data_IF_833426716908
#
_entry.id   IF_833426716908
#
_cell.length_a   1.000
_cell.length_b   1.000
_cell.length_c   1.000
_cell.angle_alpha   90.00
_cell.angle_beta   90.00
_cell.angle_gamma   90.00
#
_symmetry.space_group_name_H-M   'P 1'
#
loop_
_entity.id
_entity.type
_entity.pdbx_description
1 polymer ?
#
# COMPACT_ATOMS: atom_id res chain seq x y z
N UNK A 1 -8.05 -18.69 -1.39
CA UNK A 1 -7.21 -17.72 -1.89
C UNK A 1 -7.89 -16.75 -2.67
N UNK A 2 -7.56 -15.16 -1.59
CA UNK A 2 -8.63 -14.06 -2.51
C UNK A 2 -7.85 -13.62 -3.85
N UNK A 3 -7.97 -12.91 -4.88
CA UNK A 3 -7.51 -12.53 -6.04
C UNK A 3 -8.27 -10.98 -5.68
N UNK A 4 -7.58 -10.04 -5.56
CA UNK A 4 -7.74 -8.51 -6.01
C UNK A 4 -7.55 -8.27 -6.94
N UNK A 5 -8.26 -7.49 -7.93
CA UNK A 5 -8.39 -7.41 -8.75
C UNK A 5 -7.93 -5.86 -9.26
N UNK A 6 -6.70 -5.03 -9.87
CA UNK A 6 -6.33 -4.39 -9.75
C UNK A 6 -6.51 -3.04 -11.37
N UNK A 7 -7.01 -1.95 -11.07
CA UNK A 7 -6.88 -1.50 -12.66
C UNK A 7 -7.52 0.10 -12.19
N UNK A 8 -7.80 0.97 -13.35
CA UNK A 8 -7.97 1.87 -13.43
C UNK A 8 -9.41 2.09 -12.72
N UNK A 9 -10.33 1.54 -13.05
CA UNK A 9 -11.96 1.69 -12.62
C UNK A 9 -12.17 1.07 -10.91
N UNK A 10 -11.01 0.30 -10.85
CA UNK A 10 -11.10 -0.46 -8.90
C UNK A 10 -10.40 1.38 -7.99
N UNK A 11 -11.49 1.20 -7.22
CA UNK A 11 -11.54 1.78 -6.13
C UNK A 11 -11.06 0.86 -4.53
N UNK A 12 -10.02 0.66 -4.22
CA UNK A 12 -9.82 -0.06 -3.23
C UNK A 12 -9.75 0.76 -1.69
N UNK A 13 -11.08 -0.31 -1.13
CA UNK A 13 -10.87 0.38 0.21
C UNK A 13 -9.76 -0.52 1.14
N UNK A 14 -9.71 -0.07 2.26
CA UNK A 14 -8.93 -0.44 3.36
C UNK A 14 -9.60 -1.88 3.97
N UNK A 15 -10.65 -2.28 4.19
CA UNK A 15 -11.27 -3.59 3.80
C UNK A 15 -10.63 -4.63 2.73
N UNK A 16 -10.81 -3.82 1.73
CA UNK A 16 -10.43 -4.77 0.40
C UNK A 16 -8.80 -5.55 1.22
N UNK A 17 -8.13 -4.42 1.64
CA UNK A 17 -6.68 -4.82 1.63
C UNK A 17 -6.24 -5.56 2.92
N UNK A 18 -7.21 -6.29 3.49
CA UNK A 18 -7.35 -7.17 4.72
C UNK A 18 -6.62 -8.20 4.16
N UNK A 19 -6.94 -8.98 3.22
CA UNK A 19 -6.36 -10.16 2.79
C UNK A 19 -4.79 -9.95 2.42
N UNK A 20 -4.38 -8.80 1.90
CA UNK A 20 -3.03 -8.54 2.13
C UNK A 20 -2.22 -8.75 3.13
N UNK A 21 -3.06 -7.71 4.20
CA UNK A 21 -1.79 -8.05 5.47
C UNK A 21 -1.77 -9.33 5.99
N UNK A 22 -2.67 -10.37 5.81
CA UNK A 22 -2.97 -11.70 6.26
C UNK A 22 -2.00 -12.99 5.18
N UNK A 23 -1.29 -12.33 3.85
CA UNK A 23 -0.58 -13.03 2.69
C UNK A 23 -1.10 -13.95 2.41
N UNK A 24 -2.66 -13.87 2.49
CA UNK A 24 -3.50 -14.87 1.96
C UNK A 24 -4.12 -14.42 0.26
N UNK A 25 -3.45 -13.82 -0.37
CA UNK A 25 -3.82 -12.66 -1.42
C UNK A 25 -2.72 -13.03 -2.85
N UNK A 26 -3.91 -12.62 -3.92
CA UNK A 26 -3.13 -13.10 -4.92
C UNK A 26 -3.30 -11.41 -5.46
N UNK A 27 -2.90 -11.23 -6.93
CA UNK A 27 -3.50 -9.85 -7.62
C UNK A 27 -3.09 -10.78 -9.05
N UNK A 28 -4.15 -9.99 -9.85
CA UNK A 28 -4.24 -9.95 -11.40
C UNK A 28 -4.48 -8.10 -11.73
N UNK A 29 -4.59 -8.12 -12.87
CA UNK A 29 -4.68 -6.73 -13.46
C UNK A 29 -5.99 -7.06 -14.31
N UNK A 30 -6.14 -5.99 -14.03
CA UNK A 30 -7.89 -5.95 -15.21
C UNK A 30 -7.27 -5.77 -16.57
N UNK A 31 -8.51 -6.12 -17.97
CA UNK A 31 -8.05 -5.74 -19.11
C UNK A 31 -7.82 -4.45 -19.49
N UNK A 32 -8.58 -3.74 -18.80
CA UNK A 32 -8.31 -2.25 -19.20
C UNK A 32 -7.23 -1.41 -18.22
N UNK A 33 -6.66 -2.33 -17.03
CA UNK A 33 -5.16 -1.92 -16.53
C UNK A 33 -4.15 -1.69 -17.84
N UNK A 34 -4.14 -3.33 -18.34
CA UNK A 34 -3.22 -3.62 -19.35
C UNK A 34 -3.25 -2.82 -20.38
N UNK A 35 -4.32 -2.32 -20.89
CA UNK A 35 -4.67 -1.14 -21.86
C UNK A 35 -4.37 0.06 -21.53
N UNK A 36 -4.30 0.29 -20.49
CA UNK A 36 -4.15 1.93 -20.15
C UNK A 36 -2.58 2.01 -19.92
N UNK A 37 -1.86 0.47 -19.55
CA UNK A 37 -0.46 1.11 -18.90
C UNK A 37 -0.11 0.76 -20.57
N UNK A 38 -0.37 0.06 -21.36
CA UNK A 38 0.45 0.08 -22.97
C UNK A 38 -0.07 1.06 -23.61
N UNK A 39 -1.40 2.02 -23.51
CA UNK A 39 -1.61 3.03 -24.16
C UNK A 39 -0.42 4.07 -23.80
N UNK A 40 -0.46 4.33 -22.34
CA UNK A 40 0.73 5.01 -21.62
C UNK A 40 2.35 5.45 -21.52
N UNK A 41 2.62 4.01 -22.05
CA UNK A 41 3.98 3.18 -22.30
C UNK A 41 4.06 4.38 -23.66
N UNK A 42 3.44 3.92 -25.21
CA UNK A 42 2.87 4.71 -26.56
C UNK A 42 3.37 5.94 -26.54
N UNK A 43 2.47 6.72 -25.46
CA UNK A 43 2.57 8.32 -25.41
C UNK A 43 4.00 8.40 -25.22
N UNK A 44 4.53 8.01 -24.17
CA UNK A 44 5.89 8.10 -23.77
C UNK A 44 6.71 8.34 -24.91
N UNK A 45 6.75 6.60 -25.36
CA UNK A 45 7.63 6.82 -26.52
C UNK A 45 7.12 7.50 -27.98
N UNK A 46 6.18 7.87 -28.10
CA UNK A 46 6.33 9.29 -29.19
C UNK A 46 6.42 10.40 -28.94
N UNK A 47 6.50 10.58 -27.60
CA UNK A 47 6.52 11.96 -27.21
C UNK A 47 8.03 12.19 -26.69
N UNK A 48 9.34 11.17 -26.59
CA UNK A 48 10.86 10.90 -26.38
C UNK A 48 10.68 10.99 -27.98
N UNK A 49 10.35 10.83 -29.02
CA UNK A 49 10.62 10.55 -30.44
C UNK A 49 10.80 11.96 -30.89
N UNK A 50 9.71 13.00 -30.52
CA UNK A 50 9.02 13.57 -31.31
C UNK A 50 9.49 15.29 -30.59
N UNK A 51 9.99 14.98 -29.46
CA UNK A 51 10.27 15.95 -28.49
C UNK A 51 11.82 16.44 -27.70
N UNK A 52 12.75 17.39 -29.15
CA UNK A 52 13.98 17.54 -28.58
C UNK A 52 14.19 18.03 -27.22
N UNK A 53 13.31 18.86 -26.60
CA UNK A 53 13.63 19.31 -25.26
C UNK A 53 13.76 18.44 -24.43
N UNK A 54 14.69 18.79 -22.88
CA UNK A 54 14.62 18.12 -21.50
C UNK A 54 13.20 17.80 -21.12
N UNK A 55 13.27 16.72 -20.79
CA UNK A 55 12.05 16.24 -19.86
C UNK A 55 12.74 15.71 -18.46
N UNK A 56 12.18 15.85 -17.54
CA UNK A 56 12.72 15.59 -15.92
C UNK A 56 12.27 13.76 -15.66
N UNK A 57 13.44 13.51 -15.19
CA UNK A 57 13.73 11.83 -15.03
C UNK A 57 13.25 11.16 -16.29
N UNK A 58 13.03 11.72 -17.73
CA UNK A 58 13.49 11.21 -19.04
C UNK A 58 14.97 10.89 -19.72
N UNK A 59 15.36 12.38 -19.83
CA UNK A 59 16.91 12.43 -20.42
C UNK A 59 16.70 13.77 -19.53
N UNK A 60 17.14 13.36 -18.19
CA UNK A 60 17.11 14.59 -17.27
C UNK A 60 18.15 14.05 -16.49
N UNK A 61 18.87 14.54 -15.34
CA UNK A 61 19.25 14.05 -13.65
C UNK A 61 18.57 14.40 -12.88
N UNK A 62 18.49 13.51 -11.95
CA UNK A 62 17.15 13.41 -10.63
C UNK A 62 17.71 14.78 -9.74
N UNK A 63 16.51 15.34 -8.89
CA UNK A 63 16.93 16.12 -8.01
C UNK A 63 17.89 17.79 -8.74
N UNK A 64 18.82 17.87 -7.53
CA UNK A 64 20.07 18.99 -8.22
C UNK A 64 20.32 18.70 -9.47
N UNK A 65 20.43 18.05 -9.71
CA UNK A 65 20.87 17.57 -11.43
C UNK A 65 19.82 17.62 -12.60
N UNK A 66 18.68 18.08 -12.05
CA UNK A 66 17.24 17.98 -12.78
C UNK A 66 17.84 19.50 -14.28
N UNK A 67 18.74 19.44 -14.49
CA UNK A 67 19.09 20.48 -15.52
C UNK A 67 20.23 19.86 -16.24
N UNK A 68 20.97 18.79 -16.12
CA UNK A 68 21.66 17.96 -16.80
C UNK A 68 21.15 17.26 -17.59
N UNK A 69 21.59 17.10 -19.21
CA UNK A 69 20.82 16.43 -20.06
C UNK A 69 21.11 15.20 -20.40
N UNK A 70 21.25 14.04 -20.32
CA UNK A 70 21.49 12.69 -21.02
C UNK A 70 21.00 11.97 -21.49
N UNK A 71 22.45 11.60 -22.90
CA UNK A 71 22.02 11.18 -23.95
C UNK A 71 21.12 9.81 -24.21
N UNK A 72 20.06 9.49 -25.21
CA UNK A 72 19.37 8.23 -25.24
C UNK A 72 20.21 7.21 -25.17
N UNK A 73 21.23 6.92 -25.28
CA UNK A 73 22.40 5.61 -25.03
C UNK A 73 22.38 5.15 -23.45
N UNK A 74 22.47 6.08 -22.89
CA UNK A 74 22.47 6.03 -21.08
C UNK A 74 21.19 6.15 -20.48
N UNK A 75 20.23 6.58 -21.03
CA UNK A 75 18.99 6.57 -20.32
C UNK A 75 18.55 5.31 -19.06
N UNK A 76 19.26 4.06 -19.96
CA UNK A 76 18.44 2.65 -19.45
C UNK A 76 19.68 3.01 -17.80
N UNK A 77 21.30 3.11 -17.89
CA UNK A 77 22.28 3.08 -17.20
C UNK A 77 21.51 4.55 -15.98
N UNK A 78 21.26 5.52 -16.64
CA UNK A 78 20.60 6.69 -15.42
C UNK A 78 19.52 6.06 -14.39
N UNK A 79 18.46 4.97 -15.16
CA UNK A 79 17.91 4.61 -14.21
C UNK A 79 17.65 3.84 -13.32
N UNK A 80 18.72 2.66 -13.55
CA UNK A 80 19.91 1.74 -13.03
C UNK A 80 20.34 2.61 -11.95
N UNK A 81 20.88 3.36 -12.06
CA UNK A 81 21.75 3.89 -10.92
C UNK A 81 20.95 4.83 -9.94
N UNK A 82 19.75 5.24 -10.38
CA UNK A 82 18.71 5.93 -9.78
C UNK A 82 18.41 4.89 -8.22
N UNK A 83 18.09 3.92 -9.27
CA UNK A 83 17.21 2.85 -7.76
C UNK A 83 18.83 2.37 -7.18
N UNK A 84 19.84 1.93 -7.50
CA UNK A 84 21.22 1.71 -7.04
C UNK A 84 21.41 2.96 -6.01
N UNK A 85 21.47 4.32 -6.37
CA UNK A 85 21.40 5.28 -5.28
C UNK A 85 20.93 5.94 -3.87
N UNK A 86 19.47 5.34 -4.70
CA UNK A 86 18.28 5.92 -3.47
C UNK A 86 17.98 4.59 -2.91
N UNK A 87 18.45 3.54 -2.74
CA UNK A 87 18.38 1.81 -2.36
C UNK A 87 19.34 2.09 -1.15
N UNK A 88 19.31 3.44 -0.12
CA UNK A 88 19.88 3.98 0.87
C UNK A 88 18.78 3.42 2.50
N UNK A 89 18.01 2.86 2.01
CA UNK A 89 17.19 2.45 3.18
C UNK A 89 18.24 2.11 4.96
N UNK A 90 17.61 2.19 5.90
CA UNK A 90 18.30 2.10 7.33
C UNK A 90 17.40 1.80 8.28
N UNK A 91 18.34 1.03 9.25
CA UNK A 91 17.30 0.91 10.64
C UNK A 91 16.55 -0.61 10.48
N UNK A 92 15.22 -0.84 10.93
CA UNK A 92 14.83 -2.30 11.25
C UNK A 92 14.22 -2.49 10.09
N UNK A 93 13.75 -4.09 9.95
CA UNK A 93 13.34 -4.56 8.72
C UNK A 93 11.59 -4.46 8.53
N UNK A 94 11.04 -3.73 7.42
CA UNK A 94 9.34 -3.66 7.64
C UNK A 94 9.09 -4.71 7.79
N UNK A 95 8.07 -5.14 8.28
CA UNK A 95 7.22 -6.65 8.22
C UNK A 95 6.82 -6.66 6.93
N UNK A 96 6.96 -7.85 6.51
CA UNK A 96 6.72 -8.59 5.08
C UNK A 96 5.13 -8.26 4.82
N UNK A 97 4.22 -8.10 5.51
CA UNK A 97 2.81 -7.60 5.24
C UNK A 97 2.81 -6.33 4.74
N UNK A 98 3.54 -5.24 5.23
CA UNK A 98 3.65 -4.01 4.71
C UNK A 98 4.28 -3.91 3.84
N UNK A 99 5.47 -4.58 3.43
CA UNK A 99 6.23 -5.00 2.07
C UNK A 99 4.98 -5.38 1.10
N UNK A 100 4.59 -6.15 0.88
CA UNK A 100 3.10 -6.86 0.08
C UNK A 100 2.30 -5.50 -0.11
N UNK A 101 1.94 -4.92 0.93
CA UNK A 101 0.86 -3.69 0.99
C UNK A 101 1.80 -2.80 0.06
N UNK A 102 2.90 -2.62 0.34
CA UNK A 102 3.46 -1.55 -0.56
C UNK A 102 3.69 -2.00 -2.25
N UNK A 103 3.39 -3.00 -2.64
CA UNK A 103 3.34 -3.74 -3.97
C UNK A 103 2.35 -3.35 -5.07
N UNK A 104 1.07 -4.10 -3.63
CA UNK A 104 0.01 -4.04 -3.91
C UNK A 104 -0.63 -2.33 -4.76
N UNK A 105 0.09 -1.46 -3.81
CA UNK A 105 -0.57 -0.14 -3.73
C UNK A 105 0.25 0.48 -4.74
N UNK A 106 1.41 -0.25 -5.77
CA UNK A 106 2.38 0.38 -6.78
C UNK A 106 1.90 -0.30 -7.82
N UNK A 107 1.38 -1.70 -7.88
CA UNK A 107 0.57 -1.95 -9.01
C UNK A 107 -0.51 -1.17 -9.64
N UNK A 108 -1.64 -0.58 -8.03
CA UNK A 108 -2.88 -0.49 -8.39
C UNK A 108 -2.37 1.15 -8.79
N UNK A 109 -1.51 1.86 -8.20
CA UNK A 109 -0.83 3.41 -8.84
C UNK A 109 -0.36 3.71 -10.29
N UNK A 110 0.11 2.18 -10.65
CA UNK A 110 1.18 1.99 -11.94
C UNK A 110 -0.33 1.52 -12.90
N UNK A 111 -1.40 0.66 -12.53
CA UNK A 111 -2.97 0.37 -13.61
C UNK A 111 -3.17 1.66 -14.00
N UNK A 112 -3.34 2.61 -13.37
CA UNK A 112 -3.88 3.70 -13.82
C UNK A 112 -3.42 4.27 -15.46
N UNK A 113 -2.19 3.63 -15.66
CA UNK A 113 -1.76 3.63 -17.37
C UNK A 113 -0.57 5.56 -17.18
N UNK A 114 -0.69 6.12 -16.77
CA UNK A 114 0.16 8.16 -16.23
C UNK A 114 1.37 7.47 -16.05
N UNK A 115 1.71 6.27 -15.88
CA UNK A 115 3.78 6.46 -15.58
C UNK A 115 4.30 5.89 -16.40
N UNK A 116 4.00 5.90 -17.77
CA UNK A 116 4.80 5.05 -18.73
C UNK A 116 6.16 4.28 -18.23
N UNK A 117 5.32 3.58 -17.66
CA UNK A 117 6.34 1.64 -17.49
C UNK A 117 5.71 0.83 -18.56
N UNK A 118 6.57 0.09 -18.64
CA UNK A 118 5.94 -0.99 -19.96
C UNK A 118 5.15 -2.31 -19.00
N UNK A 119 4.18 -2.73 -19.79
CA UNK A 119 3.39 -3.89 -18.78
C UNK A 119 3.89 -4.61 -18.20
N UNK A 120 5.19 -5.22 -19.20
CA UNK A 120 6.45 -6.08 -18.54
C UNK A 120 6.30 -5.87 -17.05
N UNK A 121 6.68 -4.43 -16.82
CA UNK A 121 7.52 -4.25 -15.35
C UNK A 121 6.38 -4.21 -14.35
N UNK A 122 4.99 -4.15 -14.74
CA UNK A 122 3.90 -4.31 -13.46
C UNK A 122 3.60 -5.34 -13.83
N UNK A 123 3.88 -6.44 -14.48
CA UNK A 123 3.42 -8.06 -14.41
C UNK A 123 4.60 -8.81 -13.94
N UNK A 124 5.78 -7.93 -13.57
CA UNK A 124 6.44 -8.73 -12.56
C UNK A 124 6.20 -8.16 -11.38
N UNK A 125 6.10 -7.09 -11.09
CA UNK A 125 5.62 -6.86 -9.62
C UNK A 125 4.37 -7.54 -8.79
N UNK A 126 3.28 -7.93 -10.06
CA UNK A 126 1.95 -8.73 -9.60
C UNK A 126 2.63 -10.24 -9.62
N UNK A 127 3.68 -10.90 -10.56
CA UNK A 127 4.01 -12.25 -10.50
C UNK A 127 5.12 -12.17 -8.84
N UNK A 128 5.44 -11.11 -8.52
CA UNK A 128 6.46 -11.04 -7.01
C UNK A 128 5.16 -11.43 -6.35
N UNK A 129 4.42 -10.84 -5.94
CA UNK A 129 3.45 -10.05 -5.11
C UNK A 129 2.74 -11.76 -4.91
N UNK A 130 2.64 -12.13 -6.23
CA UNK A 130 1.73 -13.72 -6.33
C UNK A 130 2.98 -14.91 -5.82
N UNK A 131 4.06 -14.66 -5.86
CA UNK A 131 5.31 -16.27 -6.10
C UNK A 131 5.39 -15.68 -4.03
N UNK A 132 5.11 -14.66 -3.37
CA UNK A 132 5.81 -13.97 -2.17
C UNK A 132 7.02 -13.76 -2.23
N UNK A 133 7.18 -13.40 -3.26
CA UNK A 133 8.92 -12.70 -3.13
C UNK A 133 9.00 -11.42 -2.93
N UNK A 134 9.24 -11.04 -1.31
CA UNK A 134 9.29 -9.63 -0.97
C UNK A 134 10.78 -9.56 -0.57
N UNK A 135 10.51 -7.89 -1.04
CA UNK A 135 12.62 -7.31 -1.03
C UNK A 135 12.31 -7.27 0.76
N UNK A 136 13.52 -6.98 1.06
CA UNK A 136 13.90 -6.35 1.91
C UNK A 136 13.91 -4.72 1.96
N UNK A 137 13.00 -4.30 2.75
CA UNK A 137 13.02 -2.97 2.74
C UNK A 137 13.04 -2.51 4.30
N UNK A 138 13.83 -1.18 4.85
CA UNK A 138 14.07 -0.85 5.59
C UNK A 138 13.08 0.75 6.63
N UNK A 139 12.84 0.55 7.39
CA UNK A 139 11.65 1.59 8.19
C UNK A 139 12.49 3.23 7.96
N UNK A 140 13.79 3.55 8.12
CA UNK A 140 14.30 5.03 7.69
C UNK A 140 14.43 5.36 6.41
N UNK A 141 15.04 6.15 5.82
CA UNK A 141 15.44 6.73 4.55
C UNK A 141 14.32 7.47 3.56
N UNK A 142 13.10 7.48 3.49
CA UNK A 142 12.11 8.55 3.06
C UNK A 142 11.78 9.51 4.12
N UNK A 143 11.55 10.52 3.80
CA UNK A 143 11.32 11.67 4.22
C UNK A 143 9.68 12.20 4.16
N UNK A 144 9.22 11.33 3.22
CA UNK A 144 7.54 11.43 2.76
C UNK A 144 7.21 12.83 1.70
N UNK A 145 8.26 13.27 1.44
CA UNK A 145 7.91 14.71 1.04
C UNK A 145 7.84 15.19 -0.29
N UNK A 146 8.52 13.78 -1.45
CA UNK A 146 9.14 13.97 -3.14
C UNK A 146 8.60 12.20 -3.40
N UNK A 147 7.80 11.84 -2.18
CA UNK A 147 7.45 9.65 -2.90
C UNK A 147 8.71 9.44 -1.76
N UNK A 148 8.32 7.84 -1.28
CA UNK A 148 8.84 7.02 -0.63
C UNK A 148 10.55 6.49 -1.37
N UNK A 149 11.12 7.28 -1.83
CA UNK A 149 12.20 7.10 -2.99
C UNK A 149 12.96 6.11 -2.28
N UNK A 150 13.53 5.62 -1.38
CA UNK A 150 14.25 4.77 -0.27
C UNK A 150 13.48 3.43 -0.26
N UNK A 151 12.40 3.59 0.28
CA UNK A 151 11.82 1.65 0.34
C UNK A 151 11.27 1.37 -0.81
N UNK A 152 10.89 2.08 -2.06
CA UNK A 152 10.26 1.89 -2.96
C UNK A 152 11.80 1.37 -3.91
N UNK A 153 13.07 2.45 -3.47
CA UNK A 153 14.11 1.39 -4.21
C UNK A 153 14.17 0.42 -3.81
N UNK A 154 14.64 -0.07 -2.75
CA UNK A 154 14.38 -1.47 -2.71
C UNK A 154 13.51 -2.72 -3.36
N UNK A 155 12.64 -2.16 -3.50
CA UNK A 155 11.88 -2.91 -4.37
C UNK A 155 12.12 -2.74 -5.55
N UNK A 156 12.52 -2.20 -6.05
CA UNK A 156 12.87 -1.79 -7.84
C UNK A 156 13.98 -2.63 -7.89
N UNK A 157 15.38 -2.42 -6.37
CA UNK A 157 16.41 -2.93 -7.05
C UNK A 157 16.59 -4.71 -6.77
N UNK A 158 15.68 -5.18 -6.20
CA UNK A 158 15.28 -6.75 -5.68
C UNK A 158 14.29 -7.05 -7.57
N UNK A 159 13.60 -6.78 -8.07
CA UNK A 159 13.08 -6.37 -9.05
C UNK A 159 14.14 -6.81 -10.38
N UNK A 160 15.25 -5.86 -10.25
CA UNK A 160 16.42 -6.20 -11.19
C UNK A 160 17.20 -7.15 -11.29
N UNK A 161 17.01 -8.00 -9.69
CA UNK A 161 17.66 -8.89 -9.36
C UNK A 161 19.18 -8.57 -8.06
N UNK A 162 19.06 -7.61 -7.95
CA UNK A 162 19.71 -7.05 -6.77
C UNK A 162 19.47 -6.89 -5.75
N UNK A 163 20.00 -6.88 -4.38
CA UNK A 163 19.38 -7.05 -2.74
C UNK A 163 19.07 -8.32 -2.25
N UNK A 164 18.20 -8.27 -1.16
CA UNK A 164 17.93 -9.33 -0.70
C UNK A 164 16.09 -9.41 -0.28
N UNK A 165 15.78 -10.83 -0.84
CA UNK A 165 13.98 -10.98 -0.50
C UNK A 165 14.00 -12.31 1.08
N UNK A 166 13.21 -11.44 1.29
CA UNK A 166 12.41 -12.31 2.56
C UNK A 166 11.12 -13.38 2.28
N UNK A 167 11.56 -14.80 2.64
CA UNK A 167 10.71 -16.09 2.63
C UNK A 167 10.39 -16.57 3.31
N UNK A 168 9.31 -16.33 4.38
CA UNK A 168 8.62 -16.67 5.65
C UNK A 168 10.95 -16.36 6.19
N UNK A 169 11.16 -17.78 7.64
CA UNK A 169 12.19 -16.87 7.77
C UNK A 169 13.80 -16.90 7.02
N UNK A 170 13.37 -17.32 6.09
CA UNK A 170 15.06 -17.34 5.40
C UNK A 170 14.85 -16.00 4.52
N UNK A 171 16.41 -15.48 4.49
CA UNK A 171 16.88 -14.61 3.37
C UNK A 171 17.69 -15.26 2.62
N UNK A 172 17.38 -14.57 1.14
CA UNK A 172 17.86 -15.01 -0.12
C UNK A 172 18.22 -13.75 -0.86
N UNK A 173 19.33 -14.15 -1.40
CA UNK A 173 19.36 -13.16 -2.71
C UNK A 173 18.37 -12.97 -3.64
N UNK A 174 17.91 -11.93 -4.42
CA UNK A 174 16.65 -11.22 -5.41
C UNK A 174 16.73 -12.24 -6.34
N UNK A 175 17.95 -12.56 -7.13
CA UNK A 175 18.72 -13.21 -8.44
C UNK A 175 18.28 -14.61 -8.27
N UNK A 176 18.53 -15.37 -7.11
CA UNK A 176 17.60 -16.53 -6.70
C UNK A 176 16.44 -16.52 -6.86
N UNK A 177 16.15 -15.63 -5.85
CA UNK A 177 14.23 -15.49 -5.69
C UNK A 177 13.97 -15.45 -7.08
N UNK A 178 14.09 -14.63 -8.08
CA UNK A 178 13.60 -14.80 -9.27
C UNK A 178 13.59 -15.99 -9.99
N UNK A 179 15.04 -16.30 -10.19
CA UNK A 179 15.18 -17.76 -10.77
C UNK A 179 14.52 -18.51 -10.25
N UNK A 180 14.29 -18.87 -9.06
CA UNK A 180 13.44 -20.16 -8.61
C UNK A 180 11.61 -20.16 -9.13
N UNK A 181 11.57 -19.15 -9.05
CA UNK A 181 10.04 -18.60 -9.64
C UNK A 181 10.17 -18.46 -10.97
N UNK A 182 10.88 -18.80 -12.19
CA UNK A 182 10.88 -18.69 -13.40
C UNK A 182 10.87 -17.08 -13.87
N UNK A 183 11.54 -16.22 -13.14
CA UNK A 183 11.36 -14.87 -13.34
C UNK A 183 12.50 -14.55 -13.51
N UNK A 184 12.88 -13.09 -14.13
CA UNK A 184 13.95 -12.66 -15.18
C UNK A 184 14.42 -11.45 -14.39
N UNK A 185 15.54 -11.10 -13.71
CA UNK A 185 15.83 -9.95 -13.61
C UNK A 185 15.38 -8.54 -14.60
N UNK A 186 14.85 -7.51 -14.17
CA UNK A 186 14.13 -6.33 -14.52
C UNK A 186 15.70 -5.89 -15.24
N UNK A 187 15.07 -5.31 -16.85
CA UNK A 187 15.82 -4.26 -17.32
C UNK A 187 15.78 -3.02 -17.67
N UNK A 188 15.50 -1.86 -17.22
CA UNK A 188 15.12 -0.87 -16.69
C UNK A 188 15.28 -0.14 -18.30
N UNK A 189 13.96 0.48 -18.98
CA UNK A 189 14.07 1.43 -19.92
C UNK A 189 14.06 3.24 -18.88
N UNK A 190 13.95 3.99 -20.42
CA UNK A 190 13.69 5.10 -19.78
C UNK A 190 12.38 5.64 -18.88
N UNK A 191 12.33 6.70 -17.86
CA UNK A 191 11.33 6.69 -16.68
C UNK A 191 10.87 5.07 -16.02
N UNK A 192 11.59 4.26 -16.21
CA UNK A 192 10.74 3.06 -15.68
C UNK A 192 11.60 2.90 -13.84
N UNK A 193 12.58 3.63 -13.57
CA UNK A 193 13.26 3.63 -13.16
C UNK A 193 12.36 4.55 -11.62
N UNK A 194 12.52 5.72 -11.95
CA UNK A 194 11.99 6.87 -11.46
C UNK A 194 10.24 6.48 -11.41
N UNK A 195 10.10 5.67 -12.38
CA UNK A 195 8.16 5.56 -11.68
C UNK A 195 8.29 4.57 -10.97
N UNK A 196 9.17 3.26 -10.37
CA UNK A 196 9.05 2.47 -9.49
C UNK A 196 9.26 3.01 -8.27
N UNK A 197 9.99 4.44 -8.26
CA UNK A 197 10.68 5.14 -6.77
C UNK A 197 9.43 5.68 -6.73
N UNK A 198 8.93 6.59 -7.58
CA UNK A 198 7.82 7.53 -7.29
C UNK A 198 6.58 7.45 -6.54
N UNK A 199 6.21 8.19 -5.82
CA UNK A 199 4.63 7.54 -5.48
C UNK A 199 4.59 7.55 -3.49
N UNK A 200 3.74 7.07 -2.62
CA UNK A 200 3.73 7.52 -1.21
C UNK A 200 3.46 5.63 -0.53
N UNK A 201 3.96 5.08 -1.57
CA UNK A 201 3.45 4.00 -1.42
C UNK A 201 3.82 3.23 0.48
N UNK A 202 4.99 3.53 0.78
CA UNK A 202 5.64 2.83 2.26
C UNK A 202 4.56 3.60 3.45
N UNK A 203 4.66 4.81 2.80
CA UNK A 203 3.43 5.80 4.01
C UNK A 203 2.01 5.34 4.11
N UNK A 204 1.35 4.76 2.79
CA UNK A 204 0.29 4.56 2.41
C UNK A 204 -0.07 3.13 2.92
N UNK A 205 0.75 2.12 3.31
CA UNK A 205 0.63 0.81 2.94
C UNK A 205 0.82 0.74 4.46
N UNK A 206 1.60 1.98 5.61
CA UNK A 206 1.01 1.83 7.01
C UNK A 206 -0.06 2.28 7.32
N UNK A 207 -0.09 3.59 6.93
CA UNK A 207 -1.47 4.26 6.89
C UNK A 207 -2.57 3.26 6.66
N UNK A 208 -2.64 2.48 5.74
CA UNK A 208 -3.50 1.56 5.31
C UNK A 208 -3.43 0.32 6.26
N UNK A 209 -2.80 0.12 7.11
CA UNK A 209 -2.69 -1.41 8.03
C UNK A 209 -3.11 -0.46 9.39
N UNK A 210 -2.84 0.84 9.37
CA UNK A 210 -3.15 1.42 10.97
C UNK A 210 -5.00 1.74 10.92
N UNK A 211 -5.43 1.90 9.94
CA UNK A 211 -7.04 2.51 9.74
C UNK A 211 -7.33 0.99 9.53
N UNK A 212 -7.14 -0.17 9.25
CA UNK A 212 -7.71 -1.38 9.15
C UNK A 212 -7.74 -1.82 10.85
N UNK A 213 -6.33 -1.66 11.47
CA UNK A 213 -6.41 -2.02 12.71
C UNK A 213 -6.77 -1.09 13.98
N UNK A 214 -7.42 0.23 13.79
CA UNK A 214 -7.76 1.54 14.51
C UNK A 214 -9.48 0.78 14.37
N UNK A 215 -9.85 0.68 13.18
CA UNK A 215 -11.29 -0.24 13.16
C UNK A 215 -11.70 -1.38 13.91
N UNK A 216 -10.71 -2.35 14.20
CA UNK A 216 -10.75 -3.08 14.60
C UNK A 216 -11.01 -3.19 16.44
N UNK A 217 -10.16 -1.90 16.91
CA UNK A 217 -9.70 -1.25 17.78
C UNK A 217 -11.16 -1.00 18.39
N UNK A 218 -11.84 -0.22 17.26
CA UNK A 218 -13.03 0.81 18.17
C UNK A 218 -14.16 0.16 18.50
N UNK A 219 -14.11 -1.16 17.12
CA UNK A 219 -15.42 -2.17 17.82
C UNK A 219 -15.22 -2.73 18.96
N UNK A 220 -14.00 -3.33 19.20
CA UNK A 220 -13.57 -3.93 20.50
C UNK A 220 -13.51 -3.07 21.34
N UNK A 221 -13.20 -1.50 21.58
CA UNK A 221 -13.51 -0.56 22.65
C UNK A 221 -14.82 -1.27 22.97
N UNK A 222 -16.03 -0.67 21.99
CA UNK A 222 -17.44 -0.90 22.02
C UNK A 222 -17.87 -1.51 22.83
N UNK A 223 -17.48 -3.14 22.55
CA UNK A 223 -17.63 -4.47 23.09
C UNK A 223 -17.15 -4.29 24.58
N UNK A 224 -16.03 -3.80 24.82
CA UNK A 224 -15.49 -4.13 25.86
C UNK A 224 -16.09 -2.85 27.09
N UNK A 225 -16.41 -2.05 26.40
CA UNK A 225 -17.40 -1.05 27.16
C UNK A 225 -18.64 -1.40 27.39
N UNK A 226 -19.22 -2.11 26.83
CA UNK A 226 -20.92 -3.01 26.81
C UNK A 226 -20.67 -3.80 27.88
N UNK A 227 -19.53 -4.15 28.26
CA UNK A 227 -18.81 -5.64 29.20
C UNK A 227 -18.97 -4.42 30.54
N UNK A 228 -18.63 -3.69 31.00
CA UNK A 228 -17.80 -2.60 31.54
C UNK A 228 -19.32 -2.44 32.06
N UNK A 229 -19.97 -1.43 31.11
CA UNK A 229 -21.36 -1.02 31.19
C UNK A 229 -22.32 -2.30 32.05
N UNK A 230 -22.17 -3.51 31.80
CA UNK A 230 -22.94 -4.80 32.46
C UNK A 230 -22.40 -5.25 33.79
N UNK A 231 -21.46 -5.31 33.82
CA UNK A 231 -20.43 -5.71 35.44
C UNK A 231 -20.92 -4.63 36.24
N UNK A 232 -20.74 -3.27 35.52
CA UNK A 232 -21.17 -1.94 37.04
C UNK A 232 -22.67 -1.82 37.00
N UNK A 233 -23.17 -2.35 36.51
CA UNK A 233 -25.01 -2.86 36.48
C UNK A 233 -25.14 -0.90 35.92
N UNK A 234 -24.39 -0.65 34.88
CA UNK A 234 -24.74 0.87 34.37
C UNK A 234 -25.88 1.07 33.76
N UNK A 235 -26.34 2.18 33.56
CA UNK A 235 -27.74 2.58 32.51
C UNK A 235 -27.44 2.42 31.23
N UNK A 236 -28.58 1.76 30.45
CA UNK A 236 -28.08 1.60 28.86
C UNK A 236 -28.76 2.74 28.20
N UNK A 237 -30.04 3.81 28.67
CA UNK A 237 -30.39 4.78 28.49
C UNK A 237 -29.88 5.51 27.50
N UNK A 238 -28.71 6.05 28.26
CA UNK A 238 -27.38 6.23 27.48
C UNK A 238 -27.19 6.78 26.36
N UNK A 239 -27.45 5.39 25.79
CA UNK A 239 -26.85 5.09 24.54
C UNK A 239 -28.36 5.10 23.72
N UNK A 240 -29.45 5.92 24.00
CA UNK A 240 -30.75 5.66 23.65
C UNK A 240 -30.74 6.38 22.42
N UNK A 241 -31.29 5.87 21.32
CA UNK A 241 -30.97 6.69 19.80
C UNK A 241 -31.43 7.91 19.35
N UNK A 242 -32.63 8.18 20.08
CA UNK A 242 -32.83 9.42 20.20
C UNK A 242 -32.48 10.79 20.90
N UNK A 243 -31.45 10.59 22.01
CA UNK A 243 -30.39 11.48 22.77
C UNK A 243 -29.35 11.56 21.60
N UNK A 244 -28.43 10.19 20.99
CA UNK A 244 -27.56 10.43 19.56
C UNK A 244 -28.24 11.41 18.66
N UNK A 245 -29.40 11.40 17.93
CA UNK A 245 -29.81 11.85 17.16
C UNK A 245 -29.98 13.57 17.36
N UNK A 246 -30.05 14.35 18.51
CA UNK A 246 -29.92 15.05 18.32
C UNK A 246 -28.56 15.76 18.71
N UNK A 247 -27.45 15.07 18.87
CA UNK A 247 -26.15 15.32 18.13
C UNK A 247 -25.48 14.52 17.34
N UNK A 248 -25.77 14.55 16.21
CA UNK A 248 -25.67 13.47 14.99
C UNK A 248 -24.41 13.50 14.55
N UNK A 249 -23.39 13.05 15.54
CA UNK A 249 -21.99 12.60 14.53
C UNK A 249 -21.99 11.23 14.61
N UNK A 250 -21.43 10.72 13.60
CA UNK A 250 -21.87 9.48 12.64
C UNK A 250 -20.90 8.47 14.01
N UNK A 251 -20.15 8.70 14.29
CA UNK A 251 -19.38 8.05 15.16
C UNK A 251 -20.32 7.44 16.23
N UNK A 252 -20.53 8.86 17.09
CA UNK A 252 -21.34 8.65 18.55
C UNK A 252 -22.86 7.61 18.28
N UNK A 253 -23.25 7.93 16.76
CA UNK A 253 -24.64 7.13 16.45
C UNK A 253 -23.80 5.52 16.64
N UNK A 254 -22.78 5.56 15.91
CA UNK A 254 -22.43 3.85 15.58
C UNK A 254 -22.04 3.40 17.16
N UNK A 255 -21.39 3.93 17.70
CA UNK A 255 -20.96 3.22 18.81
C UNK A 255 -22.50 3.03 19.81
N UNK A 256 -23.03 3.90 20.39
CA UNK A 256 -24.35 4.16 21.13
C UNK A 256 -25.21 2.97 20.29
N UNK A 257 -25.54 2.85 18.88
CA UNK A 257 -26.19 1.78 18.36
C UNK A 257 -25.51 0.04 18.81
N UNK A 258 -23.99 -0.02 19.31
CA UNK A 258 -23.45 -1.08 18.79
C UNK A 258 -23.58 -1.56 20.56
N UNK A 259 -23.72 -0.68 21.72
CA UNK A 259 -23.53 -0.54 22.69
C UNK A 259 -24.85 -1.39 22.81
N UNK A 260 -25.97 -0.80 22.46
CA UNK A 260 -27.31 -1.46 22.55
C UNK A 260 -27.27 -2.31 22.03
N UNK A 261 -26.73 -2.94 20.98
CA UNK A 261 -27.47 -4.34 20.50
C UNK A 261 -26.44 -5.56 21.26
N UNK A 262 -25.21 -5.01 21.67
CA UNK A 262 -24.32 -5.79 22.62
C UNK A 262 -24.87 -6.41 24.10
N UNK A 263 -25.76 -5.34 24.44
CA UNK A 263 -26.49 -5.66 25.84
C UNK A 263 -27.86 -5.84 25.43
N UNK A 264 -28.49 -5.87 24.25
CA UNK A 264 -29.78 -5.96 24.12
C UNK A 264 -30.72 -7.38 25.05
N UNK A 265 -29.90 -8.38 24.88
CA UNK A 265 -30.40 -9.37 25.94
C UNK A 265 -30.00 -9.65 27.19
N UNK A 266 -29.55 -8.84 27.81
CA UNK A 266 -28.94 -8.67 29.01
C UNK A 266 -30.13 -8.57 30.56
N UNK A 267 -30.71 -9.40 30.73
CA UNK A 267 -31.76 -9.29 31.55
C UNK A 267 -30.86 -8.03 32.89
N UNK A 268 -29.98 -8.46 33.54
CA UNK A 268 -29.46 -7.50 34.01
C UNK A 268 -29.63 -6.10 33.60
N UNK A 269 -29.36 -5.80 32.53
CA UNK A 269 -29.57 -4.47 31.92
C UNK A 269 -30.63 -3.60 31.93
N UNK A 270 -31.43 -3.88 31.87
CA UNK A 270 -33.07 -3.93 31.80
C UNK A 270 -33.37 -4.01 32.94
N UNK A 271 -33.68 -4.12 34.15
CA UNK A 271 -33.98 -4.43 35.16
C UNK A 271 -33.84 -2.66 35.54
N UNK A 272 -34.70 -2.90 37.01
CA UNK A 272 -35.13 -0.83 37.47
C UNK A 272 -33.81 -0.84 38.31
N UNK A 273 -32.72 0.37 38.01
CA UNK A 273 -31.44 0.38 39.10
C UNK A 273 -32.05 2.11 40.12
N UNK A 274 -31.10 1.46 40.88
CA UNK A 274 -31.38 2.43 41.94
C UNK A 274 -30.49 3.97 41.80
N UNK A 275 -28.94 4.37 41.24
CA UNK A 275 -28.59 5.38 40.78
C UNK A 275 -29.13 6.31 39.48
N UNK A 276 -29.18 7.27 39.64
CA UNK A 276 -29.86 8.28 38.31
C UNK A 276 -28.97 8.21 37.20
N UNK A 277 -27.31 8.27 37.13
CA UNK A 277 -26.68 8.13 36.43
C UNK A 277 -25.44 7.60 36.51
N UNK A 278 -24.71 7.35 35.72
CA UNK A 278 -23.08 6.85 35.57
C UNK A 278 -22.21 7.65 35.29
N UNK A 279 -21.29 7.37 36.40
CA UNK A 279 -20.04 8.39 36.06
C UNK A 279 -19.52 9.06 34.76
#
# INVERSE_FOLDING_TARGET
MNIIELGPDIYLKPEDLVPVLKGNVKVKLTDEAQIAISAGRDFMERFMNQSSSPVYGINTGFGALCNVEVSDDQLAELQTNLVRSHACGMGDEVEPSLVRMMMVLKIQGLSYGNSGVRLSTVNQLVDMVNADILPLVYESGSLGASGDLAPLAHIALAMMGEGRIRKGSKLMDAAEALSLNGLKPLILSAKEGLALLNGTQFMSAFLTAGVIHAARLSYQADLLAAYSLEAFDGRVEAFDEAVHKVRPHQGQLLTAKRIREFVADSPRMHRAKKHVQDP
#
